data_IF_606916341235
#
_entry.id   IF_606916341235
#
_cell.length_a   1.000
_cell.length_b   1.000
_cell.length_c   1.000
_cell.angle_alpha   90.00
_cell.angle_beta   90.00
_cell.angle_gamma   90.00
#
_symmetry.space_group_name_H-M   'P 1'
#
loop_
_entity.id
_entity.type
_entity.pdbx_description
1 polymer ?
#
# COMPACT_ATOMS: atom_id res chain seq x y z
N UNK A 1 3.68 60.17 -45.18
CA UNK A 1 3.98 60.02 -43.61
C UNK A 1 2.67 59.25 -42.84
N UNK A 2 3.18 58.19 -42.11
CA UNK A 2 4.18 57.27 -41.45
C UNK A 2 3.43 56.06 -41.69
N UNK A 3 4.75 55.64 -41.32
CA UNK A 3 4.74 53.84 -40.86
C UNK A 3 4.01 53.73 -39.74
N UNK A 4 3.28 52.45 -39.90
CA UNK A 4 2.58 52.04 -38.19
C UNK A 4 3.46 50.55 -38.19
N UNK A 5 4.33 50.13 -38.15
CA UNK A 5 4.95 48.52 -37.89
C UNK A 5 3.99 48.30 -36.23
N UNK A 6 3.17 47.28 -36.46
CA UNK A 6 2.53 46.98 -35.46
C UNK A 6 3.53 45.73 -34.84
N UNK A 7 4.36 45.91 -33.88
CA UNK A 7 5.47 45.26 -33.25
C UNK A 7 4.26 43.94 -32.53
N UNK A 8 4.36 42.61 -33.15
CA UNK A 8 3.75 41.29 -32.51
C UNK A 8 3.91 41.33 -31.07
N UNK A 9 3.37 41.22 -30.45
CA UNK A 9 3.70 40.74 -28.87
C UNK A 9 2.96 38.45 -29.46
N UNK A 10 4.18 38.43 -29.55
CA UNK A 10 3.90 36.79 -29.84
C UNK A 10 3.70 36.68 -28.07
N UNK A 11 2.55 35.37 -27.22
CA UNK A 11 2.09 35.38 -26.29
C UNK A 11 3.93 34.39 -26.03
N UNK A 12 4.55 34.76 -25.16
CA UNK A 12 5.98 33.54 -24.67
C UNK A 12 4.97 32.68 -23.77
N UNK A 13 4.88 31.55 -24.51
CA UNK A 13 5.09 30.22 -23.41
C UNK A 13 5.95 30.13 -22.65
N UNK A 14 6.11 30.47 -21.41
CA UNK A 14 6.65 30.33 -20.41
C UNK A 14 6.91 28.92 -20.32
N UNK A 15 7.99 28.53 -20.15
CA UNK A 15 8.46 27.18 -20.29
C UNK A 15 7.87 26.07 -19.09
N UNK A 16 6.86 25.57 -19.48
CA UNK A 16 6.02 24.81 -18.35
C UNK A 16 7.05 24.06 -17.44
N UNK A 17 7.02 24.22 -16.29
CA UNK A 17 7.17 23.50 -14.93
C UNK A 17 6.77 22.66 -14.90
N UNK A 18 6.48 21.59 -16.09
CA UNK A 18 5.93 20.21 -15.91
C UNK A 18 6.46 19.08 -15.34
N UNK A 19 7.17 18.79 -14.34
CA UNK A 19 7.88 17.94 -14.41
C UNK A 19 7.25 17.72 -12.82
N UNK A 20 7.39 18.81 -11.94
CA UNK A 20 6.91 18.78 -10.66
C UNK A 20 5.86 18.72 -10.43
N UNK A 21 4.74 19.53 -10.78
CA UNK A 21 3.21 19.13 -11.30
C UNK A 21 2.81 18.01 -11.49
N UNK A 22 3.23 17.41 -12.45
CA UNK A 22 3.01 16.17 -12.84
C UNK A 22 3.17 14.74 -11.67
N UNK A 23 4.19 15.22 -11.46
CA UNK A 23 4.63 13.87 -10.14
C UNK A 23 3.06 14.11 -9.39
N UNK A 24 3.49 15.23 -8.95
CA UNK A 24 2.34 15.42 -7.59
C UNK A 24 0.76 15.52 -8.10
N UNK A 25 0.61 15.34 -9.25
CA UNK A 25 -1.01 14.74 -9.87
C UNK A 25 -1.02 14.01 -9.38
N UNK A 26 0.48 12.81 -9.88
CA UNK A 26 0.21 11.09 -9.55
C UNK A 26 0.24 10.93 -8.26
N UNK A 27 1.09 11.40 -7.86
CA UNK A 27 0.96 10.73 -6.12
C UNK A 27 -0.31 11.13 -5.50
N UNK A 28 -0.99 12.17 -6.11
CA UNK A 28 -2.11 12.75 -5.30
C UNK A 28 -2.99 11.59 -5.69
N UNK A 29 -3.39 11.34 -6.87
CA UNK A 29 -4.07 10.49 -7.54
C UNK A 29 -3.84 9.34 -7.09
N UNK A 30 -2.46 8.36 -6.69
CA UNK A 30 -2.14 6.98 -6.36
C UNK A 30 -2.65 6.99 -4.55
N UNK A 31 -2.28 8.25 -3.93
CA UNK A 31 -2.91 8.43 -2.37
C UNK A 31 -4.11 8.39 -2.04
N UNK A 32 -5.47 9.20 -3.31
CA UNK A 32 -6.78 9.03 -3.01
C UNK A 32 -7.31 7.60 -3.77
N UNK A 33 -6.41 6.44 -4.53
CA UNK A 33 -7.01 5.19 -4.46
C UNK A 33 -6.58 4.41 -3.29
N UNK A 34 -5.62 4.41 -2.39
CA UNK A 34 -4.59 3.61 -1.68
C UNK A 34 -6.04 4.32 -0.30
N UNK A 35 -6.59 5.58 -0.10
CA UNK A 35 -7.26 6.30 0.86
C UNK A 35 -8.70 5.31 1.07
N UNK A 36 -9.41 5.46 -0.48
CA UNK A 36 -10.32 4.76 -0.83
C UNK A 36 -10.74 3.23 -0.60
N UNK A 37 -9.34 2.32 -1.31
CA UNK A 37 -9.07 0.76 -0.94
C UNK A 37 -9.02 0.93 0.60
N UNK A 38 -8.53 1.16 1.49
CA UNK A 38 -8.31 1.89 3.07
C UNK A 38 -9.85 1.54 3.73
N UNK A 39 -10.54 2.96 2.98
CA UNK A 39 -11.63 3.20 3.03
C UNK A 39 -13.07 1.94 3.37
N UNK A 40 -12.78 1.02 2.19
CA UNK A 40 -13.84 0.14 1.71
C UNK A 40 -13.45 -1.33 1.96
N UNK A 41 -13.87 -1.64 3.44
CA UNK A 41 -14.17 -2.98 3.81
C UNK A 41 -13.59 -4.21 2.81
N UNK A 42 -14.28 -4.53 1.37
CA UNK A 42 -14.10 -5.74 0.88
C UNK A 42 -12.86 -4.99 0.02
N UNK A 43 -12.82 -3.69 -0.69
CA UNK A 43 -11.83 -3.52 -1.33
C UNK A 43 -10.37 -3.52 -0.69
N UNK A 44 -10.39 -3.82 1.03
CA UNK A 44 -9.15 -3.79 1.64
C UNK A 44 -9.25 -5.44 1.71
N UNK A 45 -10.05 -5.76 1.79
CA UNK A 45 -9.84 -7.59 1.73
C UNK A 45 -9.32 -8.11 0.72
N UNK A 46 -9.98 -7.62 -0.58
CA UNK A 46 -9.35 -8.26 -1.87
C UNK A 46 -7.69 -7.33 -1.89
N UNK A 47 -7.28 -6.45 -1.24
CA UNK A 47 -6.16 -6.13 -1.63
C UNK A 47 -5.37 -6.89 -0.15
N UNK A 48 -5.45 -7.09 0.66
CA UNK A 48 -5.36 -8.38 1.52
C UNK A 48 -4.71 -9.50 0.96
N UNK A 49 -5.52 -10.41 0.10
CA UNK A 49 -5.56 -11.43 -0.09
C UNK A 49 -4.94 -11.49 -1.43
N UNK A 50 -4.93 -10.54 -2.14
CA UNK A 50 -3.56 -10.09 -3.09
C UNK A 50 -1.99 -10.00 -2.62
N UNK A 51 -1.73 -9.54 -1.45
CA UNK A 51 -0.53 -9.47 -0.76
C UNK A 51 0.07 -10.78 0.13
N UNK A 52 -1.37 -11.19 0.59
CA UNK A 52 -0.66 -12.77 1.35
C UNK A 52 -0.61 -13.54 -0.19
N UNK A 53 -1.41 -13.82 -1.49
CA UNK A 53 -1.41 -14.44 -2.88
C UNK A 53 0.39 -14.29 -3.43
N UNK A 54 1.02 -13.27 -3.28
CA UNK A 54 2.07 -12.46 -3.65
C UNK A 54 3.28 -13.11 -3.02
N UNK A 55 2.87 -13.27 -1.55
CA UNK A 55 4.06 -13.85 -0.73
C UNK A 55 3.94 -15.46 -0.54
N UNK A 56 2.99 -16.10 -0.99
CA UNK A 56 2.70 -17.11 -1.00
C UNK A 56 3.48 -18.18 -2.74
N UNK A 57 3.60 -17.08 -3.53
CA UNK A 57 4.07 -16.72 -4.91
C UNK A 57 5.59 -17.46 -4.73
N UNK A 58 6.01 -16.94 -3.42
CA UNK A 58 7.46 -17.17 -3.28
C UNK A 58 7.91 -19.11 -3.34
N UNK A 59 7.00 -19.60 -2.73
CA UNK A 59 7.17 -21.16 -2.95
C UNK A 59 7.13 -21.68 -3.98
N UNK A 60 6.53 -21.10 -5.11
CA UNK A 60 6.71 -21.60 -6.22
C UNK A 60 8.33 -21.58 -7.42
N UNK A 61 8.78 -21.01 -6.54
CA UNK A 61 10.22 -20.58 -7.05
C UNK A 61 11.22 -20.81 -6.34
N UNK A 62 11.50 -21.45 -5.83
CA UNK A 62 12.34 -21.61 -4.33
C UNK A 62 14.06 -21.52 -4.98
N UNK A 63 14.49 -20.54 -4.50
CA UNK A 63 15.55 -19.50 -4.36
C UNK A 63 15.60 -18.19 -4.57
N UNK A 64 14.70 -18.30 -6.23
CA UNK A 64 14.27 -16.99 -6.57
C UNK A 64 13.32 -15.73 -5.61
N UNK A 65 12.55 -16.72 -5.16
CA UNK A 65 11.66 -16.33 -4.09
C UNK A 65 12.45 -15.60 -2.83
N UNK A 66 13.25 -16.33 -2.37
CA UNK A 66 14.03 -15.60 -1.03
C UNK A 66 15.04 -14.38 -1.17
N UNK A 67 15.20 -14.54 -2.40
CA UNK A 67 15.80 -12.98 -3.07
C UNK A 67 14.77 -12.39 -3.42
N UNK A 68 13.69 -12.01 -3.09
CA UNK A 68 12.78 -11.50 -3.59
C UNK A 68 12.34 -10.82 -2.31
N UNK A 69 12.15 -11.38 -1.28
CA UNK A 69 12.04 -11.29 0.22
C UNK A 69 12.66 -10.09 1.05
N UNK A 70 13.51 -9.45 0.14
CA UNK A 70 14.61 -8.21 0.51
C UNK A 70 13.83 -7.48 0.60
N UNK A 71 12.96 -7.22 -0.52
CA UNK A 71 12.59 -6.20 -1.17
C UNK A 71 11.14 -6.38 -0.87
N UNK A 72 10.23 -7.64 -0.77
CA UNK A 72 9.16 -7.71 -0.21
C UNK A 72 8.62 -7.39 0.97
N UNK A 73 9.22 -8.17 1.93
CA UNK A 73 8.83 -8.09 3.23
C UNK A 73 9.20 -6.38 3.56
N UNK A 74 10.01 -5.32 3.40
CA UNK A 74 9.95 -3.97 3.82
C UNK A 74 8.29 -3.58 3.18
N UNK A 75 8.16 -4.20 2.38
CA UNK A 75 6.58 -3.57 1.22
C UNK A 75 5.60 -4.15 2.01
N UNK A 76 5.66 -5.29 2.38
CA UNK A 76 4.39 -6.11 2.97
C UNK A 76 4.35 -5.35 4.08
N UNK A 77 5.68 -5.30 4.81
CA UNK A 77 5.49 -4.45 6.28
C UNK A 77 4.92 -2.95 6.15
N UNK A 78 4.72 -2.47 5.41
CA UNK A 78 4.78 -0.65 5.59
C UNK A 78 3.17 -0.77 4.66
N UNK A 79 2.93 -1.60 3.88
CA UNK A 79 1.26 -2.40 3.12
C UNK A 79 0.58 -2.59 4.57
N UNK A 80 0.86 -3.03 5.85
CA UNK A 80 -0.04 -3.65 6.48
C UNK A 80 0.08 -2.76 7.89
N UNK A 81 1.41 -1.46 8.09
CA UNK A 81 1.22 -0.61 8.48
C UNK A 81 -0.01 0.89 8.00
N UNK A 82 0.30 0.99 6.58
CA UNK A 82 -0.64 1.53 6.25
C UNK A 82 -1.96 1.58 6.36
N UNK A 83 -2.21 0.34 5.96
CA UNK A 83 -3.43 -0.29 5.77
C UNK A 83 -4.60 -0.54 7.73
N UNK A 84 -3.64 -1.00 8.60
CA UNK A 84 -3.70 -1.07 9.97
C UNK A 84 -3.34 -0.71 10.91
N UNK A 85 -2.48 0.90 10.77
CA UNK A 85 -2.12 1.38 11.99
C UNK A 85 -1.01 0.22 12.67
N UNK A 86 -1.19 -0.61 12.59
CA UNK A 86 -0.41 -1.48 13.87
C UNK A 86 1.08 -1.68 13.57
N UNK A 87 2.00 -1.01 14.38
CA UNK A 87 3.27 -1.62 13.93
C UNK A 87 3.47 -3.27 14.57
N UNK A 88 3.01 -3.85 15.15
CA UNK A 88 3.13 -5.28 15.95
C UNK A 88 2.73 -6.21 14.58
N UNK A 89 1.24 -5.78 13.70
CA UNK A 89 0.97 -6.44 12.67
C UNK A 89 2.35 -6.37 11.67
N UNK A 90 2.40 -5.19 11.35
CA UNK A 90 3.83 -4.76 10.41
C UNK A 90 4.68 -5.70 10.70
N UNK A 91 5.24 -5.68 11.33
CA UNK A 91 6.26 -6.81 12.17
C UNK A 91 5.97 -7.84 12.12
N UNK A 92 5.11 -8.65 12.39
CA UNK A 92 4.74 -9.83 12.00
C UNK A 92 4.54 -10.14 10.67
N UNK A 93 4.10 -9.75 9.76
CA UNK A 93 4.36 -10.04 8.10
C UNK A 93 5.20 -9.94 7.81
N UNK A 94 6.44 -8.76 8.41
CA UNK A 94 8.09 -8.72 8.32
C UNK A 94 8.62 -9.51 8.25
N UNK A 95 8.52 -10.77 9.44
CA UNK A 95 8.95 -11.62 10.04
C UNK A 95 8.61 -12.63 9.14
N UNK A 96 7.50 -12.76 8.94
CA UNK A 96 6.96 -13.56 7.97
C UNK A 96 7.47 -13.76 6.44
N UNK A 97 8.14 -12.93 5.97
CA UNK A 97 8.10 -12.44 4.58
C UNK A 97 9.55 -13.01 4.25
N UNK A 98 10.48 -12.21 5.54
CA UNK A 98 12.03 -12.80 5.86
C UNK A 98 12.49 -13.50 6.20
N UNK A 99 11.37 -14.69 6.78
CA UNK A 99 12.50 -15.39 7.10
C UNK A 99 11.66 -17.03 6.10
N UNK A 100 12.84 -17.64 5.53
CA UNK A 100 12.35 -18.67 4.85
C UNK A 100 11.54 -19.79 5.22
N UNK A 101 10.36 -20.07 4.92
CA UNK A 101 9.76 -21.25 4.76
C UNK A 101 8.41 -20.75 5.78
N UNK A 102 8.27 -19.51 6.48
CA UNK A 102 7.24 -19.23 6.76
C UNK A 102 6.46 -18.12 5.76
N UNK A 103 6.10 -17.83 4.89
CA UNK A 103 5.51 -17.23 3.72
C UNK A 103 4.12 -18.04 3.83
N UNK A 104 3.75 -18.92 4.31
CA UNK A 104 2.74 -20.02 4.79
C UNK A 104 1.03 -18.99 5.15
N UNK A 105 1.40 -17.97 6.60
CA UNK A 105 0.40 -17.70 6.92
C UNK A 105 -0.48 -15.93 6.09
N UNK A 106 -1.41 -16.70 6.21
CA UNK A 106 -2.27 -15.44 5.85
C UNK A 106 -2.43 -14.01 6.09
N UNK A 107 -0.97 -13.53 6.78
CA UNK A 107 -0.80 -12.47 8.19
C UNK A 107 -1.90 -11.49 7.23
N UNK A 108 -2.14 -10.69 6.01
CA UNK A 108 -2.67 -9.62 5.75
C UNK A 108 -4.13 -10.16 6.17
N UNK A 109 -4.30 -11.35 5.85
CA UNK A 109 -6.23 -11.42 6.05
C UNK A 109 -6.63 -12.02 7.75
N UNK A 110 -5.50 -12.14 7.99
CA UNK A 110 -5.74 -12.21 9.43
C UNK A 110 -5.98 -11.02 10.11
N UNK A 111 -5.16 -10.00 9.73
CA UNK A 111 -5.23 -8.99 10.34
C UNK A 111 -6.53 -7.54 9.94
N UNK A 112 -6.78 -8.34 8.63
CA UNK A 112 -8.20 -8.32 8.13
C UNK A 112 -9.79 -8.55 8.82
N UNK A 113 -9.62 -10.05 8.97
CA UNK A 113 -10.75 -10.39 9.88
C UNK A 113 -10.35 -10.20 11.35
N UNK A 114 -9.58 -9.83 12.09
CA UNK A 114 -9.20 -8.65 13.52
C UNK A 114 -10.07 -7.71 13.36
N UNK A 115 -9.77 -6.91 12.06
CA UNK A 115 -10.19 -5.83 12.25
C UNK A 115 -12.08 -5.96 12.00
N UNK A 116 -12.22 -6.55 11.15
CA UNK A 116 -13.88 -6.58 10.71
C UNK A 116 -14.86 -7.31 11.22
N UNK A 117 -14.70 -8.37 11.90
CA UNK A 117 -15.47 -9.53 12.55
C UNK A 117 -15.30 -9.48 14.15
N UNK A 118 -16.29 -9.13 14.47
CA UNK A 118 -16.89 -8.64 16.09
C UNK A 118 -16.85 -10.22 16.64
N UNK A 119 -16.12 -10.80 17.98
CA UNK A 119 -15.92 -11.85 18.31
C UNK A 119 -14.78 -12.03 19.35
N UNK A 120 -14.95 -13.05 20.61
CA UNK A 120 -14.62 -13.05 21.59
C UNK A 120 -13.20 -13.52 21.58
N UNK A 121 -12.79 -14.52 20.75
CA UNK A 121 -11.73 -15.25 19.57
C UNK A 121 -10.78 -14.08 19.14
N UNK A 122 -11.31 -13.28 18.75
CA UNK A 122 -10.58 -12.27 17.70
C UNK A 122 -10.20 -11.23 18.97
N UNK A 123 -10.80 -10.82 19.85
CA UNK A 123 -10.45 -9.83 20.98
C UNK A 123 -9.02 -10.33 21.73
N UNK A 124 -8.57 -11.70 21.87
CA UNK A 124 -7.30 -11.76 21.91
C UNK A 124 -6.04 -11.57 21.25
N UNK A 125 -6.62 -11.71 19.33
CA UNK A 125 -5.84 -11.64 18.34
C UNK A 125 -5.81 -9.93 18.27
N UNK A 126 -6.68 -9.16 18.46
CA UNK A 126 -6.75 -7.67 18.72
C UNK A 126 -5.94 -7.29 19.30
N UNK A 127 -5.85 -7.82 20.84
CA UNK A 127 -4.96 -7.37 21.76
C UNK A 127 -3.51 -7.89 21.26
N UNK A 128 -3.13 -8.53 21.09
CA UNK A 128 -2.08 -9.25 20.08
C UNK A 128 -1.10 -8.46 19.38
N UNK A 129 -1.96 -8.33 18.10
CA UNK A 129 -1.48 -7.51 16.46
C UNK A 129 -1.88 -6.22 16.59
N UNK A 130 -2.89 -5.58 18.13
CA UNK A 130 -2.69 -4.44 17.72
C UNK A 130 -3.71 -3.62 16.83
N UNK A 131 -4.62 -4.46 15.95
CA UNK A 131 -5.53 -4.23 15.21
C UNK A 131 -6.79 -3.57 15.60
N UNK A 132 -7.08 -2.45 15.51
CA UNK A 132 -7.91 -1.96 16.41
C UNK A 132 -9.38 -2.61 15.55
N UNK A 133 -10.90 -2.31 16.50
CA UNK A 133 -11.67 -2.82 15.76
C UNK A 133 -12.21 -1.97 14.81
N UNK A 134 -12.76 -2.08 13.63
CA UNK A 134 -13.49 -1.33 12.71
C UNK A 134 -15.00 -0.52 13.24
N UNK A 135 -15.20 -0.14 14.10
CA UNK A 135 -16.30 0.84 14.09
C UNK A 135 -16.94 1.19 13.05
N UNK A 136 -18.36 0.31 12.63
CA UNK A 136 -19.04 0.81 11.30
C UNK A 136 -20.11 2.01 11.52
#
# INVERSE_FOLDING_TARGET
>A
EPCSCVVGVMPTTAPQSTDAAELAQILQFVYKVLVFVRSSSVLKLFACLLVDGIGFSSFLLPGVGELGDVGWAPLQAWFLYFMFGSVRMSGLGFMEEILPGTDFMPSASIAWASENIDGPTLDALRTLTGVALRQR
#
